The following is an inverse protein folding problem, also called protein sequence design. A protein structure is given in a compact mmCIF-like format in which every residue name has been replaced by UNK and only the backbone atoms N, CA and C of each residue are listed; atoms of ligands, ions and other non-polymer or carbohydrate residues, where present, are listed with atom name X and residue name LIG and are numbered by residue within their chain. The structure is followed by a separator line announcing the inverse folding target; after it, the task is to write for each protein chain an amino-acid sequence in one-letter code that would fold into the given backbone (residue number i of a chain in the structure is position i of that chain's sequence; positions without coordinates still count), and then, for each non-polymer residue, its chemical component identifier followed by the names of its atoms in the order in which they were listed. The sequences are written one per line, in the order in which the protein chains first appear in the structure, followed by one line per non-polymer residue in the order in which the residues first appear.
data_IF_702267144337
#
_entry.id   IF_702267144337
#
_cell.length_a   1.000
_cell.length_b   1.000
_cell.length_c   1.000
_cell.angle_alpha   90.00
_cell.angle_beta   90.00
_cell.angle_gamma   90.00
#
_symmetry.space_group_name_H-M   'P 1'
#
loop_
_entity.id
_entity.type
_entity.pdbx_description
1 polymer ?
#
# COMPACT_ATOMS: atom_id res chain seq x y z
N UNK A 1 32.20 -52.99 -39.74
CA UNK A 1 31.60 -54.62 -39.94
C UNK A 1 30.59 -55.19 -38.83
N UNK A 2 29.51 -55.20 -38.55
CA UNK A 2 28.96 -56.05 -37.95
C UNK A 2 29.21 -56.22 -36.49
N UNK A 3 28.30 -56.28 -35.39
CA UNK A 3 26.78 -57.20 -35.02
C UNK A 3 26.31 -56.42 -34.02
N UNK A 4 25.02 -55.91 -33.75
CA UNK A 4 23.80 -56.71 -33.70
C UNK A 4 24.01 -57.33 -32.29
N UNK A 5 23.11 -56.65 -31.56
CA UNK A 5 22.67 -57.39 -30.57
C UNK A 5 20.97 -56.67 -29.80
N UNK A 6 19.67 -57.34 -30.06
CA UNK A 6 18.61 -57.63 -29.87
C UNK A 6 18.39 -57.65 -28.29
N UNK A 7 17.94 -56.88 -27.74
CA UNK A 7 17.58 -57.55 -25.88
C UNK A 7 16.83 -56.32 -25.52
N UNK A 8 15.22 -57.30 -25.72
CA UNK A 8 13.94 -57.09 -25.19
C UNK A 8 14.14 -56.93 -23.71
N UNK A 9 14.10 -55.81 -22.93
CA UNK A 9 14.15 -56.29 -21.27
C UNK A 9 12.89 -55.45 -21.31
N UNK A 10 12.12 -56.24 -20.28
CA UNK A 10 10.85 -56.28 -19.68
C UNK A 10 11.35 -56.18 -18.16
N UNK A 11 11.63 -54.67 -17.51
CA UNK A 11 11.94 -55.01 -16.60
C UNK A 11 10.07 -53.99 -15.79
N UNK A 12 9.41 -54.77 -14.71
CA UNK A 12 9.16 -54.34 -13.89
C UNK A 12 9.14 -52.94 -12.92
N UNK A 13 8.90 -51.94 -13.23
CA UNK A 13 9.47 -51.05 -12.23
C UNK A 13 8.46 -50.30 -11.43
N UNK A 14 8.23 -50.50 -10.29
CA UNK A 14 7.59 -50.52 -9.21
C UNK A 14 6.99 -48.76 -8.97
N UNK A 15 5.85 -49.53 -8.39
CA UNK A 15 4.42 -48.12 -8.08
C UNK A 15 5.59 -46.80 -7.09
N UNK A 16 5.61 -46.03 -8.27
CA UNK A 16 6.17 -44.59 -7.69
C UNK A 16 4.54 -44.22 -7.21
N UNK A 17 4.57 -44.02 -6.30
CA UNK A 17 3.20 -43.12 -5.76
C UNK A 17 3.60 -41.64 -5.95
N UNK A 18 3.00 -41.20 -7.17
CA UNK A 18 3.31 -39.58 -7.64
C UNK A 18 2.77 -38.78 -6.46
N UNK A 19 3.05 -38.87 -5.50
CA UNK A 19 2.87 -37.97 -4.71
C UNK A 19 3.45 -36.27 -5.51
N UNK A 20 1.93 -35.58 -5.94
CA UNK A 20 2.02 -33.93 -6.24
C UNK A 20 1.78 -33.61 -5.22
N UNK A 21 3.33 -33.13 -4.82
CA UNK A 21 3.14 -32.12 -3.59
C UNK A 21 2.34 -31.40 -3.82
N UNK A 22 1.33 -31.45 -3.67
CA UNK A 22 0.63 -29.21 -3.17
C UNK A 22 1.92 -28.43 -2.77
N UNK A 23 1.66 -27.25 -3.62
CA UNK A 23 1.93 -26.09 -2.82
C UNK A 23 2.70 -25.54 -4.09
N UNK A 24 1.87 -25.15 -4.94
CA UNK A 24 1.97 -23.56 -5.80
C UNK A 24 1.92 -22.44 -4.95
N UNK A 25 3.23 -22.13 -4.45
CA UNK A 25 3.53 -21.16 -3.76
C UNK A 25 3.14 -20.16 -4.63
N UNK A 26 1.85 -19.37 -4.23
CA UNK A 26 1.48 -18.19 -5.57
C UNK A 26 2.48 -17.18 -6.28
N UNK A 27 2.60 -17.15 -7.02
CA UNK A 27 3.84 -16.15 -7.51
C UNK A 27 3.58 -14.64 -6.72
N UNK A 28 4.85 -14.52 -6.09
CA UNK A 28 5.65 -13.43 -5.59
C UNK A 28 5.79 -11.86 -6.50
N UNK A 29 4.72 -12.29 -7.44
CA UNK A 29 4.14 -10.78 -8.30
C UNK A 29 3.37 -9.57 -7.72
N UNK A 30 2.42 -10.50 -7.16
CA UNK A 30 1.04 -9.80 -6.29
C UNK A 30 1.58 -9.45 -4.52
N UNK A 31 2.72 -9.22 -4.17
CA UNK A 31 3.32 -9.27 -3.45
C UNK A 31 4.01 -7.65 -3.26
N UNK A 32 4.36 -7.14 -4.54
CA UNK A 32 5.18 -6.29 -4.94
C UNK A 32 4.20 -4.60 -4.87
N UNK A 33 2.91 -5.06 -4.87
CA UNK A 33 2.06 -3.65 -5.03
C UNK A 33 1.12 -3.61 -3.79
N UNK A 34 1.16 -4.18 -2.85
CA UNK A 34 0.98 -3.65 -1.07
C UNK A 34 2.01 -3.02 -0.34
N UNK A 35 3.12 -2.74 -0.74
CA UNK A 35 4.01 -2.67 -0.15
C UNK A 35 3.84 -0.99 0.47
N UNK A 36 3.03 -0.72 0.99
CA UNK A 36 3.11 0.59 2.10
C UNK A 36 2.45 0.47 3.22
N UNK A 37 2.07 -1.14 3.58
CA UNK A 37 1.34 -1.54 4.89
C UNK A 37 2.34 -2.16 5.59
N UNK A 38 2.36 -0.69 6.37
CA UNK A 38 3.65 -0.77 7.51
C UNK A 38 3.07 -1.33 8.23
N UNK A 39 2.41 -2.59 8.59
CA UNK A 39 1.87 -3.27 9.68
C UNK A 39 2.52 -2.60 11.13
N UNK A 40 1.48 -2.33 12.03
CA UNK A 40 1.49 -1.75 13.23
C UNK A 40 2.41 -0.02 13.38
N UNK A 41 2.75 0.06 12.60
CA UNK A 41 3.29 2.34 12.58
C UNK A 41 2.13 2.76 13.19
N UNK A 42 0.87 2.55 12.96
CA UNK A 42 0.06 3.28 13.69
C UNK A 42 -0.18 3.11 14.82
N UNK A 43 -0.59 1.51 15.27
CA UNK A 43 -0.62 1.13 16.56
C UNK A 43 1.08 0.89 17.30
N UNK A 44 2.08 1.25 17.02
CA UNK A 44 3.22 1.62 17.64
C UNK A 44 3.93 3.26 17.88
N UNK A 45 2.96 4.02 17.37
CA UNK A 45 2.73 5.07 17.54
C UNK A 45 1.23 5.72 18.53
N UNK A 46 0.31 4.78 18.61
CA UNK A 46 -0.56 5.12 19.82
C UNK A 46 -1.77 5.84 18.65
N UNK A 47 -2.16 4.89 17.46
CA UNK A 47 -2.86 5.63 16.63
C UNK A 47 -3.64 4.00 15.86
N UNK A 48 -4.83 4.37 15.13
CA UNK A 48 -5.20 3.04 15.03
C UNK A 48 -5.16 3.12 13.38
N UNK A 49 -4.87 2.21 12.74
CA UNK A 49 -5.24 2.13 11.11
C UNK A 49 -6.27 1.99 10.35
N UNK A 50 -7.21 2.76 9.35
CA UNK A 50 -8.12 2.83 8.97
C UNK A 50 -7.90 3.04 7.29
N UNK A 51 -8.50 2.25 6.59
CA UNK A 51 -8.48 2.57 5.27
C UNK A 51 -9.34 3.27 4.43
N UNK A 52 -9.41 4.38 4.11
CA UNK A 52 -9.84 5.73 3.40
C UNK A 52 -10.21 5.82 1.53
N UNK A 53 -11.04 6.28 1.31
CA UNK A 53 -10.71 6.18 -0.35
C UNK A 53 -10.49 7.58 -0.99
N UNK A 54 -9.91 7.91 -2.00
CA UNK A 54 -10.21 9.17 -2.46
C UNK A 54 -11.55 9.30 -3.36
N UNK A 55 -11.44 10.79 -3.99
CA UNK A 55 -12.63 11.24 -4.20
C UNK A 55 -12.38 10.29 -6.13
N UNK A 56 -11.46 10.07 -6.51
CA UNK A 56 -11.43 8.61 -7.30
C UNK A 56 -11.36 7.14 -6.52
N UNK A 57 -12.05 6.63 -5.93
CA UNK A 57 -12.23 5.42 -5.12
C UNK A 57 -10.60 4.98 -5.35
N UNK A 58 -9.41 5.58 -4.81
CA UNK A 58 -8.36 5.04 -4.93
C UNK A 58 -7.82 4.98 -3.25
N UNK A 59 -7.64 3.32 -2.73
CA UNK A 59 -7.34 3.14 -1.40
C UNK A 59 -6.46 3.75 -0.85
N UNK A 60 -6.21 4.60 0.51
CA UNK A 60 -5.22 4.84 1.18
C UNK A 60 -5.17 4.49 2.53
N UNK A 61 -3.82 4.31 3.36
CA UNK A 61 -4.17 4.22 4.94
C UNK A 61 -4.19 5.43 5.64
N UNK A 62 -4.65 5.35 6.94
CA UNK A 62 -4.61 7.16 7.81
C UNK A 62 -4.43 5.97 8.61
N UNK A 63 -3.49 6.77 9.73
CA UNK A 63 -3.33 6.58 11.16
C UNK A 63 -4.66 7.47 11.91
N UNK A 64 -5.70 7.35 12.78
CA UNK A 64 -6.26 8.02 13.37
C UNK A 64 -5.61 8.11 14.66
N UNK A 65 -5.50 9.43 15.63
CA UNK A 65 -4.45 9.17 16.66
C UNK A 65 -5.87 9.77 17.34
N UNK A 66 -5.13 10.19 19.21
CA UNK A 66 -6.64 11.03 20.10
C UNK A 66 -6.90 12.18 19.59
N UNK A 67 -7.89 13.19 19.84
CA UNK A 67 -8.66 14.53 19.27
C UNK A 67 -8.92 13.83 17.54
N UNK A 68 -8.96 12.93 16.98
CA UNK A 68 -8.83 12.70 15.79
C UNK A 68 -8.12 13.31 15.02
N UNK A 69 -6.80 13.01 15.58
CA UNK A 69 -5.19 13.59 14.56
C UNK A 69 -5.39 12.15 13.65
N UNK A 70 -4.64 12.93 12.57
CA UNK A 70 -4.40 12.15 11.51
C UNK A 70 -3.00 12.43 10.86
N UNK A 71 -2.27 11.42 10.07
CA UNK A 71 -1.47 11.14 9.04
C UNK A 71 -1.89 9.85 8.21
N UNK A 72 -1.74 10.16 6.83
CA UNK A 72 -1.32 9.24 5.68
C UNK A 72 -0.07 8.37 6.30
N UNK A 73 -0.04 6.88 6.25
CA UNK A 73 0.91 5.78 6.84
C UNK A 73 2.32 6.40 6.19
N UNK A 74 2.02 6.60 4.81
CA UNK A 74 3.41 6.82 4.17
C UNK A 74 3.84 7.96 4.47
N UNK A 75 3.13 9.01 4.94
CA UNK A 75 3.89 10.43 5.65
C UNK A 75 3.80 10.53 6.98
N UNK A 76 3.43 9.76 7.41
CA UNK A 76 4.14 9.28 8.85
C UNK A 76 5.31 8.65 9.10
N UNK A 77 5.23 7.42 8.20
CA UNK A 77 6.57 6.26 8.37
C UNK A 77 7.84 7.38 7.67
N UNK A 78 7.57 8.15 6.69
CA UNK A 78 8.57 9.26 5.38
C UNK A 78 8.94 10.56 6.97
N UNK A 79 8.31 10.58 8.23
CA UNK A 79 8.46 11.71 8.96
C UNK A 79 7.97 13.25 8.29
N UNK A 80 7.42 13.35 7.12
CA UNK A 80 6.57 14.26 6.55
C UNK A 80 5.31 14.88 7.91
N UNK A 81 4.95 13.56 8.10
CA UNK A 81 3.27 13.81 9.08
C UNK A 81 4.10 13.56 10.24
N UNK A 82 4.20 14.44 11.46
CA UNK A 82 4.86 14.42 12.94
C UNK A 82 3.74 13.05 13.42
N UNK A 83 4.83 12.59 14.30
CA UNK A 83 4.29 11.38 14.96
C UNK A 83 2.78 12.17 16.09
N UNK A 84 1.76 10.97 16.49
CA UNK A 84 0.36 11.51 17.00
C UNK A 84 -0.19 12.48 16.05
N UNK A 85 0.07 12.59 15.01
CA UNK A 85 -0.39 13.34 13.88
C UNK A 85 -1.19 14.79 13.87
N UNK A 86 -1.57 15.27 12.93
CA UNK A 86 -2.25 16.36 13.08
C UNK A 86 -3.64 16.75 13.28
N UNK A 87 -3.67 17.81 13.63
CA UNK A 87 -5.32 18.47 13.70
C UNK A 87 -6.11 18.58 12.54
N UNK A 88 -6.92 17.97 11.87
CA UNK A 88 -8.16 18.34 10.29
C UNK A 88 -8.84 18.96 11.27
N UNK A 89 -9.30 19.79 12.29
CA UNK A 89 -9.78 20.66 12.88
C UNK A 89 -9.85 21.60 11.71
N UNK A 90 -10.31 22.71 11.08
CA UNK A 90 -10.45 23.66 10.35
C UNK A 90 -9.92 23.56 8.99
N UNK A 91 -10.25 22.19 8.66
CA UNK A 91 -10.22 22.34 7.09
C UNK A 91 -11.77 22.00 6.58
N UNK A 92 -12.48 22.40 5.86
CA UNK A 92 -13.90 22.72 5.22
C UNK A 92 -14.00 21.19 4.30
N UNK A 93 -12.52 21.09 4.11
CA UNK A 93 -13.24 20.26 2.70
C UNK A 93 -12.30 18.55 3.13
N UNK A 94 -12.48 17.60 1.89
CA UNK A 94 -11.67 16.12 2.41
C UNK A 94 -10.93 16.54 1.38
N UNK A 95 -10.68 17.22 0.51
CA UNK A 95 -9.29 17.17 -0.56
C UNK A 95 -8.23 18.09 0.39
N UNK A 96 -9.04 18.76 0.97
CA UNK A 96 -7.75 19.71 1.78
C UNK A 96 -7.51 18.90 3.00
N UNK A 97 -7.84 18.33 3.74
CA UNK A 97 -7.57 16.99 4.72
C UNK A 97 -6.39 16.01 4.27
N UNK A 98 -6.79 15.39 2.89
CA UNK A 98 -6.10 15.02 1.97
C UNK A 98 -4.50 15.47 1.98
N UNK A 99 -4.67 16.23 1.61
CA UNK A 99 -3.41 17.30 0.98
C UNK A 99 -2.90 17.40 2.59
N UNK A 100 -3.09 17.81 3.62
CA UNK A 100 -2.59 18.03 4.84
C UNK A 100 -2.58 16.61 5.57
N UNK A 101 -2.89 15.74 5.61
CA UNK A 101 -2.19 14.45 6.10
C UNK A 101 -1.28 13.99 5.30
N UNK A 102 -0.85 14.17 4.39
CA UNK A 102 0.11 13.59 3.40
C UNK A 102 1.76 14.78 3.66
N UNK A 103 1.50 15.43 4.59
CA UNK A 103 2.86 16.09 4.89
C UNK A 103 2.60 17.52 4.30
N UNK A 104 1.40 17.70 2.90
CA UNK A 104 1.54 18.77 2.40
C UNK A 104 1.19 20.01 2.86
N UNK A 105 1.21 21.51 2.36
CA UNK A 105 0.81 22.44 2.87
C UNK A 105 -0.25 23.24 2.14
N UNK A 106 -1.59 23.62 2.71
CA UNK A 106 -2.72 23.85 2.18
C UNK A 106 -3.54 24.63 3.50
N UNK A 107 -4.27 25.57 2.58
CA UNK A 107 -5.24 26.56 3.30
C UNK A 107 -6.85 26.03 3.11
N UNK A 108 -7.48 26.42 3.71
CA UNK A 108 -8.91 26.04 3.48
C UNK A 108 -9.63 27.64 2.88
N UNK A 109 -9.67 27.35 1.87
CA UNK A 109 -9.57 28.37 0.54
C UNK A 109 -10.75 27.83 -0.41
N UNK A 110 -11.31 28.45 -1.12
CA UNK A 110 -11.97 28.13 -2.60
C UNK A 110 -10.96 28.07 -3.34
N UNK A 111 -10.42 26.75 -4.19
CA UNK A 111 -9.57 26.02 -4.88
C UNK A 111 -8.54 26.49 -4.54
N UNK A 112 -8.37 25.58 -3.52
CA UNK A 112 -6.89 25.59 -2.12
C UNK A 112 -6.04 24.63 -3.01
N UNK A 113 -4.68 25.22 -3.14
CA UNK A 113 -3.40 24.54 -3.64
C UNK A 113 -2.96 23.41 -2.35
N UNK A 114 -2.17 22.86 -2.93
CA UNK A 114 -1.86 21.80 -2.25
C UNK A 114 -0.24 21.65 -2.76
N UNK A 115 1.16 22.35 -1.69
CA UNK A 115 2.01 22.19 -2.02
C UNK A 115 2.72 20.53 -0.62
N UNK A 116 3.23 19.71 -1.89
CA UNK A 116 3.53 18.62 -1.41
C UNK A 116 5.11 18.67 -1.17
N UNK A 117 5.44 17.92 0.25
CA UNK A 117 7.04 17.71 0.64
C UNK A 117 7.88 17.92 -0.19
N UNK A 118 7.67 17.11 -1.64
CA UNK A 118 8.54 16.77 -2.78
C UNK A 118 8.47 18.05 -3.82
N UNK A 119 7.78 19.39 -3.25
CA UNK A 119 7.95 20.72 -3.87
C UNK A 119 6.67 20.49 -5.17
N UNK A 120 6.48 19.53 -5.13
CA UNK A 120 4.97 19.63 -6.39
C UNK A 120 3.52 19.90 -5.73
N UNK A 121 2.99 21.33 -7.03
CA UNK A 121 2.38 21.88 -6.07
C UNK A 121 0.57 21.55 -7.33
N UNK A 122 -0.59 21.33 -6.71
CA UNK A 122 -1.09 21.42 -7.88
C UNK A 122 -2.74 21.66 -6.96
N UNK A 123 -3.95 21.43 -7.39
CA UNK A 123 -4.64 22.18 -6.92
C UNK A 123 -5.83 21.05 -6.03
N UNK A 124 -5.88 21.16 -4.28
CA UNK A 124 -6.24 20.05 -3.57
C UNK A 124 -7.64 18.96 -4.31
N UNK A 125 -8.36 19.44 -5.24
CA UNK A 125 -9.18 18.75 -5.63
C UNK A 125 -8.65 17.97 -6.93
N UNK A 126 -7.40 18.48 -7.53
CA UNK A 126 -7.02 17.44 -8.75
C UNK A 126 -6.31 16.66 -7.80
N UNK A 127 -5.92 16.44 -6.76
CA UNK A 127 -4.79 15.61 -6.20
C UNK A 127 -5.46 14.55 -5.53
N UNK A 128 -7.12 15.05 -5.05
CA UNK A 128 -8.08 14.12 -4.17
C UNK A 128 -8.90 13.17 -5.28
N UNK A 129 -9.24 14.04 -6.55
CA UNK A 129 -10.14 13.21 -7.57
C UNK A 129 -9.71 13.01 -8.45
N UNK A 130 -8.48 13.66 -9.14
CA UNK A 130 -7.91 12.97 -10.67
C UNK A 130 -6.73 12.29 -10.38
N UNK A 131 -5.97 12.16 -9.51
CA UNK A 131 -4.92 11.56 -9.15
C UNK A 131 -4.90 9.74 -8.69
#
# INVERSE_FOLDING_TARGET
MRKGFLTLFLTLTTLLSYADGSNTSQPTKYKKLMNYNVSGLCSKNGGKMVTQYTGSHKPYQVCIFEDNRQCEVKALNSGVCPIGGIKITGYDKPEEIYCAIKGGEVKAEKHAKCRLPNGRIYSAYKLYYAM
#
